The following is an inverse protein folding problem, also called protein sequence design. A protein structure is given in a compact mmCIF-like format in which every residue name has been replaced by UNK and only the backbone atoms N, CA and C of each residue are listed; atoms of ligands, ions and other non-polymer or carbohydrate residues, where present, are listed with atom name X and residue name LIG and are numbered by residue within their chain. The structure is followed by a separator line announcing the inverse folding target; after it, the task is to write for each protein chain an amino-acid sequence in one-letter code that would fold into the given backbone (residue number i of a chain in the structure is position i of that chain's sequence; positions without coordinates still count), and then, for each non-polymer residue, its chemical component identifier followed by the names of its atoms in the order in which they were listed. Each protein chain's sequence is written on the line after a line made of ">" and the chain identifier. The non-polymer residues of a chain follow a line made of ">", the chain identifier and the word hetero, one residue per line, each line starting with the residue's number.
data_IF_672502360810
#
_entry.id   IF_672502360810
#
_cell.length_a   1.000
_cell.length_b   1.000
_cell.length_c   1.000
_cell.angle_alpha   90.00
_cell.angle_beta   90.00
_cell.angle_gamma   90.00
#
_symmetry.space_group_name_H-M   'P 1'
#
loop_
_entity.id
_entity.type
_entity.pdbx_description
1 polymer ?
#
# COMPACT_ATOMS: atom_id res chain seq x y z
N UNK A 1 17.85 22.66 -29.06
CA UNK A 1 17.48 22.08 -28.01
C UNK A 1 16.66 21.86 -27.50
N UNK A 2 15.96 21.22 -27.73
CA UNK A 2 14.75 20.68 -27.03
C UNK A 2 13.80 19.45 -26.45
N UNK A 3 15.27 18.48 -26.42
CA UNK A 3 15.50 17.15 -25.70
C UNK A 3 15.64 16.97 -24.88
N UNK A 4 15.50 17.94 -23.83
CA UNK A 4 15.98 17.89 -22.70
C UNK A 4 15.30 18.62 -21.52
N UNK A 5 14.10 19.10 -21.99
CA UNK A 5 12.67 19.18 -21.18
C UNK A 5 11.51 17.80 -20.87
N UNK A 6 11.18 17.09 -22.19
CA UNK A 6 10.80 15.58 -21.52
C UNK A 6 11.69 14.88 -20.53
N UNK A 7 12.68 15.03 -20.60
CA UNK A 7 12.98 13.72 -19.57
C UNK A 7 13.36 14.41 -18.00
N UNK A 8 12.88 16.13 -17.49
CA UNK A 8 12.76 15.88 -16.36
C UNK A 8 11.65 15.71 -15.64
N UNK A 9 9.98 15.69 -17.00
CA UNK A 9 8.98 15.64 -16.57
C UNK A 9 8.50 14.07 -15.69
N UNK A 10 9.35 13.45 -16.85
CA UNK A 10 9.11 11.71 -16.35
C UNK A 10 9.84 11.21 -15.48
N UNK A 11 11.30 11.96 -15.08
CA UNK A 11 12.06 11.48 -13.86
C UNK A 11 10.90 12.00 -12.29
N UNK A 12 10.36 12.99 -12.74
CA UNK A 12 9.82 13.92 -11.34
C UNK A 12 8.11 12.95 -11.27
N UNK A 13 7.86 12.35 -11.58
CA UNK A 13 6.41 11.57 -12.05
C UNK A 13 7.05 9.84 -11.41
N UNK A 14 7.87 9.32 -12.06
CA UNK A 14 8.41 8.35 -12.01
C UNK A 14 8.82 8.62 -10.13
N UNK A 15 9.76 9.46 -9.72
CA UNK A 15 9.98 9.97 -8.20
C UNK A 15 8.58 9.99 -7.41
N UNK A 16 7.97 10.73 -7.86
CA UNK A 16 6.34 10.64 -6.78
C UNK A 16 5.92 9.15 -6.77
N UNK A 17 5.48 8.95 -8.12
CA UNK A 17 5.35 7.11 -7.91
C UNK A 17 5.80 6.32 -6.65
N UNK A 18 7.29 6.23 -6.71
CA UNK A 18 7.80 5.37 -5.88
C UNK A 18 7.73 6.17 -4.58
N UNK A 19 7.99 7.13 -4.28
CA UNK A 19 7.83 8.23 -2.82
C UNK A 19 6.15 7.45 -2.00
N UNK A 20 4.90 7.56 -3.08
CA UNK A 20 3.92 7.24 -2.68
C UNK A 20 3.25 5.47 -2.48
N UNK A 21 4.04 4.82 -2.90
CA UNK A 21 4.51 3.41 -3.18
C UNK A 21 5.27 3.01 -1.47
N UNK A 22 6.14 3.66 -1.68
CA UNK A 22 7.10 3.32 0.02
C UNK A 22 6.25 3.98 1.16
N UNK A 23 5.66 4.91 0.97
CA UNK A 23 4.39 5.49 1.96
C UNK A 23 3.22 4.36 2.19
N UNK A 24 2.69 3.96 1.47
CA UNK A 24 2.13 3.02 1.09
C UNK A 24 2.27 1.61 1.46
N UNK A 25 3.47 1.42 1.05
CA UNK A 25 4.05 -0.15 1.71
C UNK A 25 4.51 -0.23 3.14
N UNK A 26 5.23 1.07 3.85
CA UNK A 26 5.69 1.54 5.43
C UNK A 26 4.17 0.89 5.86
N UNK A 27 2.96 2.03 5.59
CA UNK A 27 1.80 2.19 6.78
C UNK A 27 1.09 0.79 6.38
N UNK A 28 1.02 0.31 5.36
CA UNK A 28 0.51 -1.64 5.54
C UNK A 28 1.27 -1.87 6.29
N UNK A 29 2.83 -2.34 6.30
CA UNK A 29 3.84 -3.10 7.20
C UNK A 29 3.53 -2.98 8.16
N UNK A 30 3.46 -1.50 9.05
CA UNK A 30 3.19 -0.74 10.35
C UNK A 30 1.85 -1.24 10.85
N UNK A 31 0.63 -1.37 10.04
CA UNK A 31 -0.42 -2.37 10.18
C UNK A 31 -0.63 -3.03 10.50
N UNK A 32 0.17 -4.06 9.66
CA UNK A 32 0.32 -5.65 10.26
C UNK A 32 0.74 -5.22 11.04
N UNK A 33 2.12 -4.79 11.67
CA UNK A 33 2.84 -5.63 13.41
C UNK A 33 1.76 -4.76 13.94
N UNK A 34 1.16 -3.78 14.03
CA UNK A 34 0.24 -2.97 15.07
C UNK A 34 -0.79 -3.98 15.65
N UNK A 35 -1.43 -4.38 13.79
CA UNK A 35 -2.94 -5.37 14.04
C UNK A 35 -2.74 -6.58 14.84
N UNK A 36 -0.89 -7.50 14.41
CA UNK A 36 -1.07 -8.87 15.13
C UNK A 36 -0.19 -8.41 16.39
N UNK A 37 0.91 -7.24 16.98
CA UNK A 37 0.55 -6.91 17.87
C UNK A 37 -0.37 -6.80 19.06
N UNK A 38 -1.37 -6.68 18.82
CA UNK A 38 -2.70 -6.15 19.81
C UNK A 38 -3.28 -7.20 19.75
N UNK A 39 -3.49 -7.86 18.55
CA UNK A 39 -3.69 -9.27 18.82
C UNK A 39 -3.49 -10.34 19.24
N UNK A 40 -2.06 -10.56 19.47
CA UNK A 40 -1.60 -11.15 19.97
C UNK A 40 -2.04 -12.24 21.20
N UNK A 41 -2.20 -13.33 21.23
CA UNK A 41 -2.78 -13.65 21.75
C UNK A 41 -4.21 -13.62 22.47
N UNK A 42 -4.97 -12.82 22.05
CA UNK A 42 -6.82 -13.10 21.80
C UNK A 42 -7.36 -13.67 20.84
N UNK A 43 -8.59 -13.83 20.74
CA UNK A 43 -9.12 -15.13 19.73
C UNK A 43 -9.41 -14.00 18.72
N UNK A 44 -8.98 -13.70 17.52
CA UNK A 44 -9.22 -13.16 16.38
C UNK A 44 -10.88 -13.08 16.33
N UNK A 45 -11.71 -12.26 16.06
CA UNK A 45 -12.29 -12.10 15.73
C UNK A 45 -12.66 -12.38 14.08
N UNK A 46 -13.99 -12.60 13.29
CA UNK A 46 -13.97 -12.34 12.14
C UNK A 46 -13.81 -11.11 10.82
N UNK A 47 -14.03 -10.25 12.16
CA UNK A 47 -13.52 -9.06 11.31
C UNK A 47 -11.98 -8.48 11.47
N UNK A 48 -11.03 -8.92 12.55
CA UNK A 48 -9.82 -9.01 12.65
C UNK A 48 -9.19 -9.97 11.29
N UNK A 49 -9.64 -11.23 11.04
CA UNK A 49 -8.96 -12.10 10.41
C UNK A 49 -9.07 -11.13 8.89
N UNK A 50 -10.21 -10.72 8.52
CA UNK A 50 -10.43 -9.80 7.22
C UNK A 50 -9.35 -8.90 7.01
N UNK A 51 -9.48 -8.38 8.14
CA UNK A 51 -8.16 -7.12 8.00
C UNK A 51 -6.67 -7.44 7.68
N UNK A 52 -6.52 -8.23 8.81
CA UNK A 52 -5.26 -9.43 8.47
C UNK A 52 -5.02 -9.70 7.20
N UNK A 53 -6.08 -10.64 6.51
CA UNK A 53 -6.14 -10.98 4.87
C UNK A 53 -5.88 -9.62 4.06
N UNK A 54 -6.62 -8.85 4.29
CA UNK A 54 -6.72 -7.72 3.16
C UNK A 54 -5.03 -6.98 3.12
N UNK A 55 -4.31 -6.61 4.31
CA UNK A 55 -3.21 -6.72 4.82
C UNK A 55 -2.35 -7.47 4.23
N UNK A 56 -2.47 -8.26 4.31
CA UNK A 56 -1.49 -9.87 3.74
C UNK A 56 -1.26 -9.78 1.80
N UNK A 57 -2.59 -9.51 1.52
CA UNK A 57 -2.74 -9.46 0.11
C UNK A 57 -2.44 -7.63 -0.40
N UNK A 58 -2.53 -6.75 0.23
CA UNK A 58 -1.86 -5.69 0.15
C UNK A 58 -0.67 -5.57 -0.31
N UNK A 59 0.26 -6.44 0.94
CA UNK A 59 1.94 -6.36 0.78
C UNK A 59 1.85 -7.44 -0.46
N UNK A 60 1.43 -8.51 -0.48
CA UNK A 60 1.77 -9.26 -1.53
C UNK A 60 1.23 -8.70 -3.05
N UNK A 61 0.63 -7.88 -3.13
CA UNK A 61 0.46 -6.69 -4.01
C UNK A 61 1.60 -5.98 -4.59
N UNK A 62 2.04 -5.48 -3.81
CA UNK A 62 2.89 -4.02 -3.58
C UNK A 62 3.94 -4.86 -3.68
N UNK A 63 4.90 -6.15 -3.42
CA UNK A 63 5.55 -6.86 -3.40
C UNK A 63 6.09 -7.38 -5.17
N UNK A 64 4.76 -7.56 -5.23
CA UNK A 64 4.72 -8.27 -6.55
C UNK A 64 4.46 -6.81 -8.06
N UNK A 65 3.72 -5.81 -7.66
CA UNK A 65 3.06 -4.78 -8.53
C UNK A 65 4.61 -3.42 -7.95
N UNK A 66 5.41 -3.28 -7.81
CA UNK A 66 6.67 -2.60 -7.69
C UNK A 66 6.53 -1.39 -8.49
N UNK A 67 6.39 -2.36 -10.09
CA UNK A 67 6.39 -1.37 -11.37
C UNK A 67 4.93 -0.73 -11.95
N UNK A 68 3.93 -1.70 -10.87
CA UNK A 68 2.57 -0.97 -11.60
C UNK A 68 2.50 0.80 -11.74
N UNK A 69 1.74 0.78 -12.53
CA UNK A 69 1.10 2.47 -12.50
C UNK A 69 1.19 3.17 -11.79
N UNK A 70 0.70 4.32 -11.68
CA UNK A 70 -0.03 5.30 -10.30
C UNK A 70 -1.02 4.93 -10.34
N UNK A 71 -1.93 5.16 -11.58
CA UNK A 71 -3.53 4.62 -11.25
C UNK A 71 -3.56 3.20 -10.66
N UNK A 72 -2.71 2.28 -11.12
CA UNK A 72 -3.09 0.57 -10.48
C UNK A 72 -2.51 0.37 -8.79
N UNK A 73 -1.64 1.72 -8.28
CA UNK A 73 -1.70 1.75 -7.32
C UNK A 73 -3.14 2.42 -6.56
N UNK A 74 -3.46 3.73 -7.00
CA UNK A 74 -5.04 4.20 -6.56
C UNK A 74 -5.63 3.30 -6.47
N UNK A 75 -6.12 2.40 -7.57
CA UNK A 75 -6.77 1.40 -7.32
C UNK A 75 -7.02 0.50 -6.42
N UNK A 76 -5.50 -0.09 -6.08
CA UNK A 76 -5.42 -0.90 -5.26
C UNK A 76 -5.66 -0.41 -3.64
N UNK A 77 -5.40 1.20 -3.69
CA UNK A 77 -5.58 1.99 -2.31
C UNK A 77 -7.10 1.91 -1.96
N UNK A 78 -7.80 2.11 -3.31
CA UNK A 78 -9.68 1.95 -2.75
C UNK A 78 -9.92 0.91 -2.73
N UNK A 79 -8.84 -0.31 -2.62
CA UNK A 79 -9.72 -1.66 -2.73
C UNK A 79 -9.82 -1.68 -1.07
N UNK A 80 -8.34 -1.58 -0.55
CA UNK A 80 -7.65 -1.36 1.07
C UNK A 80 -8.51 -0.38 1.76
N UNK A 81 -8.20 0.51 1.49
CA UNK A 81 -9.06 1.83 2.18
C UNK A 81 -10.11 1.50 3.18
N UNK A 82 -11.21 1.22 2.67
CA UNK A 82 -12.64 0.77 3.83
C UNK A 82 -12.37 -0.35 4.18
N UNK A 83 -11.43 -1.19 4.20
CA UNK A 83 -11.42 -2.64 5.31
C UNK A 83 -9.97 -1.69 6.18
N UNK A 84 -8.86 -1.07 6.07
CA UNK A 84 -8.29 -0.40 6.82
C UNK A 84 -9.00 0.48 7.75
N UNK A 85 -10.27 1.15 7.52
CA UNK A 85 -11.32 1.75 8.19
C UNK A 85 -11.65 1.31 9.23
N UNK A 86 -11.58 -0.13 9.37
CA UNK A 86 -12.70 -1.03 9.87
C UNK A 86 -11.75 -0.76 11.25
N UNK A 87 -10.24 -0.65 11.16
CA UNK A 87 -9.30 -0.63 12.37
C UNK A 87 -9.04 0.29 13.16
N UNK A 88 -9.95 1.04 12.92
CA UNK A 88 -10.40 2.61 13.67
C UNK A 88 -11.73 2.90 14.38
#
# INVERSE_FOLDING_TARGET
>A
MVQEAGKYESGDEEHKKLEVNNALENYTYNMRSTTKDEKLGEKLTPIDKKIEDAIDEAIVWLDTNQLAEGDEFKDKMKELFPILKLLG
#
